data_IF_539392310562
#
_entry.id   IF_539392310562
#
_cell.length_a   1.000
_cell.length_b   1.000
_cell.length_c   1.000
_cell.angle_alpha   90.00
_cell.angle_beta   90.00
_cell.angle_gamma   90.00
#
_symmetry.space_group_name_H-M   'P 1'
#
loop_
_entity.id
_entity.type
_entity.pdbx_description
1 polymer ?
#
# COMPACT_ATOMS: atom_id res chain seq x y z
N UNK A 1 8.95 -0.32 0.37
CA UNK A 1 8.94 0.27 -0.71
C UNK A 1 9.45 -0.64 -1.71
N UNK A 2 10.61 -1.48 -1.22
CA UNK A 2 11.74 -1.71 -2.40
C UNK A 2 11.21 -3.69 -3.25
N UNK A 3 10.59 -3.96 -1.55
CA UNK A 3 9.76 -5.19 -2.08
C UNK A 3 8.22 -5.13 -3.41
N UNK A 4 7.81 -3.83 -3.48
CA UNK A 4 6.72 -3.92 -4.50
C UNK A 4 7.78 -3.13 -5.49
N UNK A 5 8.76 -2.95 -5.50
CA UNK A 5 9.56 -2.13 -6.66
C UNK A 5 10.31 -3.13 -7.33
N UNK A 6 10.78 -4.23 -6.16
CA UNK A 6 11.07 -5.73 -7.34
C UNK A 6 10.57 -6.49 -7.93
N UNK A 7 8.96 -6.14 -7.25
CA UNK A 7 7.83 -6.99 -8.71
C UNK A 7 8.06 -6.69 -9.79
N UNK A 8 8.49 -4.93 -10.16
CA UNK A 8 8.45 -4.52 -11.39
C UNK A 8 6.99 -4.16 -12.11
N UNK A 9 5.61 -4.39 -11.15
CA UNK A 9 4.20 -3.98 -11.15
C UNK A 9 3.79 -2.61 -10.82
N UNK A 10 4.91 -1.92 -9.90
CA UNK A 10 4.62 -0.51 -9.74
C UNK A 10 6.07 0.18 -9.73
N UNK A 11 5.85 1.41 -10.64
CA UNK A 11 7.25 2.86 -10.14
C UNK A 11 6.73 3.40 -9.15
N UNK A 12 7.26 3.14 -7.92
CA UNK A 12 7.53 3.86 -6.68
C UNK A 12 7.83 5.84 -6.97
N UNK A 13 6.70 6.30 -6.89
CA UNK A 13 7.02 7.79 -6.80
C UNK A 13 7.98 8.37 -5.55
N UNK A 14 8.51 9.34 -5.76
CA UNK A 14 9.49 9.68 -4.39
C UNK A 14 8.79 10.64 -3.80
N UNK A 15 8.53 10.13 -2.95
CA UNK A 15 7.61 11.43 -1.55
C UNK A 15 8.16 12.11 -0.82
N UNK A 16 9.19 12.36 -0.86
CA UNK A 16 10.56 13.19 -0.24
C UNK A 16 9.67 14.87 -0.19
N UNK A 17 9.61 15.39 -1.17
CA UNK A 17 9.15 16.61 -1.71
C UNK A 17 7.78 16.90 -0.80
N UNK A 18 7.33 15.87 -0.04
CA UNK A 18 5.94 16.45 0.24
C UNK A 18 5.50 15.59 1.75
N UNK A 19 7.13 15.30 2.46
CA UNK A 19 6.86 14.33 3.66
C UNK A 19 6.42 15.43 4.94
N UNK A 20 6.29 16.53 4.62
CA UNK A 20 6.11 17.77 6.09
C UNK A 20 4.58 17.54 5.85
N UNK A 21 4.16 17.57 4.84
CA UNK A 21 2.26 17.42 4.76
C UNK A 21 1.60 16.48 4.68
N UNK A 22 2.74 15.39 4.26
CA UNK A 22 2.09 13.83 4.99
C UNK A 22 2.31 13.97 6.34
N UNK A 23 3.29 14.08 6.97
CA UNK A 23 3.19 14.26 8.83
C UNK A 23 2.28 15.05 8.80
N UNK A 24 1.71 16.41 8.45
CA UNK A 24 0.78 17.46 9.16
C UNK A 24 -0.50 16.69 8.81
N UNK A 25 -0.79 15.99 7.74
CA UNK A 25 -1.92 15.27 7.98
C UNK A 25 -2.16 14.25 8.55
N UNK A 26 -1.26 13.01 8.51
CA UNK A 26 -1.44 12.56 9.35
C UNK A 26 -1.44 12.64 10.95
N UNK A 27 -1.01 13.80 11.14
CA UNK A 27 -1.43 14.29 13.04
C UNK A 27 -2.77 14.67 13.20
N UNK A 28 -3.72 15.44 11.91
CA UNK A 28 -4.49 15.60 12.37
C UNK A 28 -5.87 14.41 12.01
N UNK A 29 -4.96 13.26 10.99
CA UNK A 29 -6.19 11.80 10.64
C UNK A 29 -5.57 10.64 9.96
N UNK A 30 -6.13 9.77 9.81
CA UNK A 30 -5.83 8.72 9.12
C UNK A 30 -5.77 9.22 7.54
N UNK A 31 -4.76 9.19 6.78
CA UNK A 31 -5.06 8.84 5.93
C UNK A 31 -5.81 8.10 4.68
N UNK A 32 -6.50 7.17 5.18
CA UNK A 32 -7.48 6.69 5.00
C UNK A 32 -9.10 7.20 4.93
N UNK A 33 -9.30 7.97 5.67
CA UNK A 33 -9.98 8.62 5.87
C UNK A 33 -10.27 10.12 5.73
N UNK A 34 -9.00 10.84 5.18
CA UNK A 34 -8.96 12.25 4.92
C UNK A 34 -9.55 12.94 4.38
N UNK A 35 -10.41 12.10 3.33
CA UNK A 35 -11.93 12.87 3.00
C UNK A 35 -11.28 13.03 0.94
N UNK A 36 -10.31 11.83 0.48
CA UNK A 36 -9.57 11.84 -0.82
C UNK A 36 -8.25 13.19 -0.50
N UNK A 37 -7.64 13.43 0.46
CA UNK A 37 -6.41 14.62 0.63
C UNK A 37 -5.31 13.47 0.31
N UNK A 38 -5.15 12.17 0.17
CA UNK A 38 -4.10 10.85 -0.20
C UNK A 38 -4.58 11.18 -1.72
N UNK A 39 -5.45 11.46 -2.49
CA UNK A 39 -5.56 11.27 -4.26
C UNK A 39 -4.94 13.10 -4.25
N UNK A 40 -4.95 14.03 -3.40
CA UNK A 40 -4.40 15.69 -4.01
C UNK A 40 -2.27 14.88 -3.86
N UNK A 41 -2.14 14.38 -2.69
CA UNK A 41 -0.99 14.18 -2.71
C UNK A 41 -0.63 13.04 -3.67
N UNK A 42 -0.85 12.06 -4.43
CA UNK A 42 -0.69 11.38 -5.58
C UNK A 42 -0.73 12.31 -6.96
N UNK A 43 -1.58 13.08 -6.60
CA UNK A 43 -1.63 14.28 -8.29
C UNK A 43 -0.50 15.05 -8.33
N UNK A 44 -0.23 15.88 -6.84
CA UNK A 44 0.79 16.35 -6.54
C UNK A 44 2.61 15.65 -7.20
N UNK A 45 2.20 14.53 -6.77
CA UNK A 45 3.47 13.58 -7.06
C UNK A 45 3.54 13.12 -8.67
N UNK A 46 2.52 13.60 -9.07
CA UNK A 46 2.64 12.95 -10.57
C UNK A 46 2.05 11.31 -11.14
N UNK A 47 1.64 10.93 -9.46
CA UNK A 47 1.05 9.62 -9.28
C UNK A 47 0.39 9.04 -9.61
N UNK A 48 -0.13 7.86 -10.83
CA UNK A 48 -1.60 7.82 -11.13
C UNK A 48 -2.33 6.58 -9.96
N UNK A 49 -1.56 6.19 -8.99
CA UNK A 49 -2.51 5.32 -7.69
C UNK A 49 -2.05 5.79 -6.47
N UNK A 50 -2.89 5.69 -5.62
CA UNK A 50 -2.07 6.10 -4.06
C UNK A 50 -2.11 4.37 -3.25
N UNK A 51 -1.77 4.26 -2.78
CA UNK A 51 -1.21 2.77 -1.96
C UNK A 51 -1.72 3.52 -0.64
N UNK A 52 -2.70 2.96 0.27
CA UNK A 52 -2.65 3.49 1.39
C UNK A 52 -3.32 1.90 2.45
N UNK A 53 -1.71 2.01 3.33
CA UNK A 53 -1.95 0.68 4.32
C UNK A 53 -2.19 1.45 5.75
N UNK A 54 -3.07 0.06 6.29
CA UNK A 54 -2.82 0.62 7.80
C UNK A 54 -2.91 -0.79 8.13
N UNK A 55 -2.78 -0.83 9.88
CA UNK A 55 -2.77 -1.94 10.50
C UNK A 55 -3.60 -2.14 11.86
N UNK A 56 -4.23 -2.89 11.81
CA UNK A 56 -5.12 -3.01 12.97
C UNK A 56 -4.77 -4.22 14.19
N UNK A 57 -4.14 -3.77 15.32
CA UNK A 57 -3.79 -4.59 16.31
C UNK A 57 -5.01 -4.99 17.28
N UNK A 58 -5.14 -6.31 17.06
CA UNK A 58 -6.12 -6.97 18.33
C UNK A 58 -5.11 -7.20 18.81
N UNK A 59 -4.15 -7.61 19.47
CA UNK A 59 -3.00 -8.06 20.23
C UNK A 59 -1.69 -8.47 19.71
N UNK A 60 -0.62 -8.52 20.51
CA UNK A 60 0.61 -8.95 20.15
C UNK A 60 0.37 -10.30 19.36
N UNK A 61 -0.27 -11.12 19.36
CA UNK A 61 -0.65 -12.19 18.57
C UNK A 61 -1.29 -12.24 17.38
N UNK A 62 -2.43 -11.26 17.31
CA UNK A 62 -3.27 -10.57 16.22
C UNK A 62 -3.05 -9.31 15.83
N UNK A 63 -2.73 -9.42 13.91
CA UNK A 63 -2.40 -8.27 14.24
C UNK A 63 -3.05 -8.36 11.78
N UNK A 64 -3.55 -7.55 11.46
CA UNK A 64 -4.69 -7.25 10.39
C UNK A 64 -3.81 -6.39 9.69
N UNK A 65 -3.51 -6.76 8.35
CA UNK A 65 -2.59 -5.69 7.30
C UNK A 65 -4.05 -5.33 6.61
N UNK A 66 -4.46 -4.20 6.32
CA UNK A 66 -5.18 -3.88 5.75
C UNK A 66 -4.55 -2.77 4.82
N UNK A 67 -5.02 -2.57 3.35
CA UNK A 67 -4.19 -2.11 2.07
C UNK A 67 -5.31 -1.69 1.16
N UNK A 68 -5.56 -0.48 0.51
CA UNK A 68 -6.23 -0.04 -0.81
C UNK A 68 -5.06 0.28 -1.88
N UNK A 69 -5.23 0.31 -2.67
CA UNK A 69 -5.25 1.39 -3.78
C UNK A 69 -6.08 1.75 -4.47
N UNK A 70 -5.75 3.15 -4.90
CA UNK A 70 -6.77 4.17 -5.51
C UNK A 70 -6.34 4.66 -6.61
N UNK A 71 -7.18 5.05 -8.13
CA UNK A 71 -6.57 5.60 -8.77
C UNK A 71 -6.63 6.92 -8.66
N UNK A 72 -5.47 7.61 -9.07
CA UNK A 72 -5.33 9.37 -8.30
C UNK A 72 -6.41 9.90 -9.08
N UNK A 73 -6.89 9.84 -10.23
CA UNK A 73 -7.79 10.83 -10.97
C UNK A 73 -8.77 10.54 -10.83
N UNK A 74 -9.67 9.55 -10.46
CA UNK A 74 -11.09 9.18 -10.23
C UNK A 74 -11.25 9.33 -8.86
N UNK A 75 -10.50 8.82 -7.77
CA UNK A 75 -10.80 8.12 -6.89
C UNK A 75 -11.15 6.58 -6.42
N UNK A 76 -11.29 5.96 -7.84
CA UNK A 76 -11.47 4.73 -7.73
C UNK A 76 -10.82 3.72 -7.17
N UNK A 77 -11.60 2.90 -6.11
CA UNK A 77 -10.41 1.63 -5.68
C UNK A 77 -10.48 0.63 -6.79
N UNK A 78 -8.93 0.50 -6.82
CA UNK A 78 -8.42 -0.97 -7.93
C UNK A 78 -8.08 -1.75 -7.00
N UNK A 79 -7.52 -1.71 -5.80
CA UNK A 79 -7.77 -3.08 -4.90
C UNK A 79 -8.00 -2.38 -3.66
N UNK A 80 -8.83 -3.28 -3.07
CA UNK A 80 -8.99 -3.21 -1.21
C UNK A 80 -8.61 -4.25 -0.77
N UNK A 81 -7.90 -5.03 -0.06
CA UNK A 81 -7.82 -6.07 0.72
C UNK A 81 -7.34 -5.61 2.04
N UNK A 82 -7.31 -7.16 2.41
CA UNK A 82 -7.41 -7.17 4.28
C UNK A 82 -6.46 -8.68 4.19
N UNK A 83 -5.66 -9.09 5.12
CA UNK A 83 -5.23 -10.40 5.68
C UNK A 83 -4.63 -10.66 7.20
N UNK A 84 -4.81 -11.29 8.13
CA UNK A 84 -4.39 -11.20 9.25
C UNK A 84 -3.34 -12.39 9.46
N UNK A 85 -2.25 -11.71 10.20
CA UNK A 85 -1.08 -12.46 10.64
C UNK A 85 -0.85 -12.25 12.03
N UNK A 86 0.27 -13.62 12.36
CA UNK A 86 0.16 -13.69 13.78
C UNK A 86 1.44 -13.55 14.34
N UNK A 87 1.88 -12.89 15.52
CA UNK A 87 3.33 -12.29 15.65
C UNK A 87 3.33 -10.59 15.72
N UNK A 88 3.44 -10.08 16.79
CA UNK A 88 4.03 -8.49 16.30
C UNK A 88 5.67 -8.64 16.34
N UNK A 89 6.32 -9.18 15.77
CA UNK A 89 7.99 -9.05 15.51
C UNK A 89 7.96 -9.14 13.88
N UNK A 90 9.97 -8.61 13.71
CA UNK A 90 10.02 -8.51 12.85
C UNK A 90 9.85 -9.16 11.32
N UNK A 91 10.09 -10.92 12.07
CA UNK A 91 10.19 -11.86 11.11
C UNK A 91 8.28 -11.98 10.64
N UNK A 92 7.55 -11.45 11.29
CA UNK A 92 5.67 -12.05 11.22
C UNK A 92 5.36 -10.64 10.15
N UNK A 93 6.51 -10.02 10.41
CA UNK A 93 6.54 -8.85 9.99
C UNK A 93 6.19 -8.53 8.37
N UNK A 94 7.87 -9.09 7.88
CA UNK A 94 8.22 -9.59 7.34
C UNK A 94 7.53 -10.65 6.19
N UNK A 95 7.16 -11.85 6.87
CA UNK A 95 6.05 -12.31 6.00
C UNK A 95 5.10 -11.71 5.39
N UNK A 96 4.34 -11.09 6.45
CA UNK A 96 3.20 -10.52 6.32
C UNK A 96 3.16 -9.11 4.87
N UNK A 97 4.43 -8.88 4.84
CA UNK A 97 4.57 -7.90 3.31
C UNK A 97 4.88 -9.42 2.34
N UNK A 98 5.48 -9.93 3.00
CA UNK A 98 5.64 -10.86 1.62
C UNK A 98 4.59 -11.65 1.12
N UNK A 99 3.94 -11.60 1.70
CA UNK A 99 2.30 -12.36 1.25
C UNK A 99 1.57 -11.53 0.32
N UNK A 100 1.84 -10.15 0.80
CA UNK A 100 0.77 -9.10 0.38
C UNK A 100 1.04 -9.27 -1.02
N UNK A 101 2.97 -8.68 -1.28
CA UNK A 101 3.29 -8.76 -2.61
C UNK A 101 3.24 -9.87 -3.60
N UNK A 102 3.09 -11.19 -3.18
CA UNK A 102 2.91 -12.11 -3.95
C UNK A 102 1.12 -12.08 -4.56
N UNK A 103 0.82 -11.76 -3.10
CA UNK A 103 -0.91 -11.78 -3.70
C UNK A 103 -1.57 -10.35 -4.92
N UNK A 104 -0.48 -9.48 -4.70
CA UNK A 104 -0.67 -8.33 -5.79
C UNK A 104 -0.46 -8.50 -6.98
N UNK A 105 1.06 -9.41 -6.99
CA UNK A 105 1.37 -10.25 -8.03
C UNK A 105 0.59 -11.25 -8.73
N UNK A 106 0.05 -12.16 -7.96
CA UNK A 106 -0.90 -12.95 -8.53
C UNK A 106 -2.51 -12.45 -9.05
N UNK A 107 -2.57 -11.13 -8.45
CA UNK A 107 -3.88 -10.44 -8.94
C UNK A 107 -4.22 -9.77 -10.11
N UNK A 108 -2.65 -8.78 -10.25
CA UNK A 108 -2.05 -7.79 -10.91
C UNK A 108 -2.12 -8.53 -12.56
N UNK A 109 -1.46 -10.16 -12.64
CA UNK A 109 -0.80 -11.21 -13.33
C UNK A 109 -2.18 -12.11 -13.86
N UNK A 110 -3.24 -11.90 -13.15
CA UNK A 110 -4.08 -13.17 -13.33
C UNK A 110 -5.03 -13.13 -14.88
N UNK A 111 -5.19 -13.81 -15.55
CA UNK A 111 -4.87 -13.98 -17.40
C UNK A 111 -3.70 -12.80 -18.39
N UNK A 112 -2.82 -12.57 -17.67
CA UNK A 112 -1.43 -11.70 -18.32
C UNK A 112 -0.33 -12.48 -17.85
N UNK A 113 0.78 -11.98 -18.88
CA UNK A 113 2.39 -12.40 -18.87
C UNK A 113 2.49 -11.26 -17.39
N UNK A 114 3.14 -12.23 -16.47
CA UNK A 114 3.82 -11.54 -15.39
C UNK A 114 5.07 -11.20 -15.44
N UNK A 115 5.40 -9.94 -14.64
CA UNK A 115 6.71 -9.60 -14.84
C UNK A 115 7.88 -10.42 -13.88
N UNK A 116 9.19 -10.18 -14.58
CA UNK A 116 9.55 -11.31 -13.86
C UNK A 116 10.04 -10.78 -12.45
N UNK A 117 9.62 -10.21 -11.72
CA UNK A 117 10.08 -9.97 -10.33
C UNK A 117 8.28 -10.15 -9.64
N UNK A 118 7.69 -10.68 -10.43
CA UNK A 118 6.53 -11.26 -9.78
C UNK A 118 6.79 -13.11 -10.16
N UNK A 119 7.97 -13.70 -10.50
CA UNK A 119 7.98 -14.87 -10.60
C UNK A 119 8.27 -15.48 -9.96
#
# INVERSE_FOLDING_TARGET
>A
KAELERTGLFRIVDDSPLRPRIEELQRLQSLRECNGCELDLARELGAGQIFVPWVYRVSNLILTLNYEIRDAATGAVVVRKSFDFRGDNDAAWDRAIAYMVRDLCTTATAGRNAPAGCR
#
